data_IF_591882131321
#
_entry.id   IF_591882131321
#
_cell.length_a   1.000
_cell.length_b   1.000
_cell.length_c   1.000
_cell.angle_alpha   90.00
_cell.angle_beta   90.00
_cell.angle_gamma   90.00
#
_symmetry.space_group_name_H-M   'P 1'
#
loop_
_entity.id
_entity.type
_entity.pdbx_description
1 polymer ?
#
# COMPACT_ATOMS: atom_id res chain seq x y z
N UNK A 1 -9.12 -10.28 10.75
CA UNK A 1 -10.25 -10.39 12.17
C UNK A 1 -10.06 -9.16 12.82
N UNK A 2 -11.24 -7.82 12.84
CA UNK A 2 -11.14 -6.79 13.59
C UNK A 2 -11.65 -7.75 14.83
N UNK A 3 -10.92 -7.17 16.20
CA UNK A 3 -11.60 -7.79 17.62
C UNK A 3 -11.89 -6.18 18.27
N UNK A 4 -11.77 -4.84 17.77
CA UNK A 4 -12.09 -3.75 18.58
C UNK A 4 -13.26 -2.96 17.79
N UNK A 5 -13.52 -3.73 16.54
CA UNK A 5 -14.59 -2.79 15.64
C UNK A 5 -15.41 -3.73 14.92
N UNK A 6 -16.39 -3.29 14.69
CA UNK A 6 -17.43 -3.83 13.40
C UNK A 6 -17.22 -2.98 11.88
N UNK A 7 -17.35 -4.34 10.93
CA UNK A 7 -17.86 -3.58 9.77
C UNK A 7 -18.77 -3.06 9.36
N UNK A 8 -19.02 -1.47 9.27
CA UNK A 8 -20.71 -0.79 8.77
C UNK A 8 -21.29 -0.41 7.68
N UNK A 9 -21.50 -0.31 7.61
CA UNK A 9 -22.16 -0.85 6.14
C UNK A 9 -21.60 0.25 5.03
N UNK A 10 -21.43 1.38 5.52
CA UNK A 10 -20.13 2.46 4.96
C UNK A 10 -18.87 1.44 4.26
N UNK A 11 -18.50 1.24 5.32
CA UNK A 11 -17.17 0.06 5.21
C UNK A 11 -17.28 -1.03 4.21
N UNK A 12 -18.35 -1.46 3.89
CA UNK A 12 -18.74 -2.48 3.54
C UNK A 12 -18.94 -1.98 1.67
N UNK A 13 -19.59 -1.05 1.85
CA UNK A 13 -20.18 -0.17 0.66
C UNK A 13 -18.42 0.24 0.04
N UNK A 14 -17.68 0.78 0.49
CA UNK A 14 -16.49 1.19 0.24
C UNK A 14 -15.69 -0.25 -0.08
N UNK A 15 -15.27 -0.47 0.53
CA UNK A 15 -14.09 -1.85 0.48
C UNK A 15 -14.71 -3.23 -0.28
N UNK A 16 -16.31 -3.56 0.19
CA UNK A 16 -16.94 -4.32 -0.34
C UNK A 16 -16.97 -5.75 0.06
N UNK A 17 -15.87 -5.34 1.89
CA UNK A 17 -15.65 -6.43 2.75
C UNK A 17 -17.11 -6.49 3.57
N UNK A 18 -17.52 -7.63 3.68
CA UNK A 18 -18.61 -7.86 4.58
C UNK A 18 -18.15 -8.10 6.09
N UNK A 19 -18.72 -7.99 7.37
CA UNK A 19 -18.80 -8.68 8.75
C UNK A 19 -17.98 -10.16 8.61
N UNK A 20 -19.19 -11.25 7.56
CA UNK A 20 -18.79 -12.08 7.75
C UNK A 20 -17.18 -12.79 7.48
N UNK A 21 -17.04 -12.03 6.28
CA UNK A 21 -15.70 -12.08 5.59
C UNK A 21 -14.45 -11.69 6.60
N UNK A 22 -14.32 -10.76 7.24
CA UNK A 22 -13.46 -10.37 7.67
C UNK A 22 -13.20 -10.99 9.05
N UNK A 23 -14.26 -11.78 9.47
CA UNK A 23 -14.08 -12.26 10.89
C UNK A 23 -14.20 -14.17 10.95
N UNK A 24 -13.49 -14.27 9.64
CA UNK A 24 -12.72 -15.97 9.05
C UNK A 24 -11.30 -15.46 8.81
N UNK A 25 -11.26 -14.23 8.84
CA UNK A 25 -9.73 -13.25 8.49
C UNK A 25 -8.74 -14.46 9.88
N UNK A 26 -7.29 -13.79 9.03
CA UNK A 26 -6.53 -13.83 10.38
C UNK A 26 -6.17 -13.03 11.32
N UNK A 27 -5.32 -12.84 12.47
CA UNK A 27 -5.18 -11.54 13.71
C UNK A 27 -4.34 -10.61 12.62
N UNK A 28 -4.09 -9.58 13.22
CA UNK A 28 -3.25 -8.54 12.62
C UNK A 28 -1.94 -9.00 12.82
N UNK A 29 -1.58 -9.40 14.30
CA UNK A 29 -0.59 -10.30 14.80
C UNK A 29 0.45 -11.21 13.66
N UNK A 30 -0.65 -12.12 13.71
CA UNK A 30 -0.26 -13.00 12.31
C UNK A 30 -0.03 -12.83 10.87
N UNK A 31 -1.09 -11.80 10.48
CA UNK A 31 -0.84 -11.40 9.21
C UNK A 31 1.07 -10.49 8.93
N UNK A 32 0.84 -9.91 10.13
CA UNK A 32 2.38 -9.08 10.31
C UNK A 32 3.59 -10.29 10.60
N UNK A 33 3.30 -10.82 11.23
CA UNK A 33 4.02 -12.32 10.57
C UNK A 33 4.39 -12.95 9.66
N UNK A 34 3.10 -13.40 8.66
CA UNK A 34 3.33 -13.74 7.54
C UNK A 34 3.84 -12.62 6.46
N UNK A 35 3.64 -11.19 6.64
CA UNK A 35 4.44 -10.17 5.86
C UNK A 35 5.66 -10.15 6.31
N UNK A 36 6.28 -10.59 7.41
CA UNK A 36 7.86 -10.40 7.97
C UNK A 36 8.64 -12.22 7.13
N UNK A 37 8.09 -12.86 7.38
CA UNK A 37 8.24 -14.30 6.99
C UNK A 37 8.67 -14.87 5.38
N UNK A 38 6.87 -14.67 5.00
CA UNK A 38 6.90 -15.00 3.63
C UNK A 38 7.13 -13.90 2.27
N UNK A 39 7.15 -12.55 2.94
CA UNK A 39 7.77 -11.68 2.27
C UNK A 39 8.62 -10.87 2.06
N UNK A 40 9.77 -10.85 3.36
CA UNK A 40 10.90 -10.74 3.83
C UNK A 40 10.97 -9.15 3.83
N UNK A 41 9.38 -8.56 4.45
CA UNK A 41 9.26 -7.02 3.94
C UNK A 41 10.32 -6.33 4.82
N UNK A 42 10.86 -6.78 6.35
CA UNK A 42 11.98 -6.05 6.52
C UNK A 42 13.32 -5.60 6.03
N UNK A 43 13.73 -6.61 4.97
CA UNK A 43 14.37 -6.66 3.93
C UNK A 43 14.74 -6.15 2.80
N UNK A 44 13.19 -5.81 2.37
CA UNK A 44 12.88 -5.15 1.35
C UNK A 44 12.26 -3.53 0.88
N UNK A 45 13.02 -2.75 0.02
CA UNK A 45 12.10 -1.47 -0.03
C UNK A 45 10.72 -2.00 -0.08
N UNK A 46 9.57 -1.35 0.34
CA UNK A 46 8.12 -1.33 0.07
C UNK A 46 7.45 0.16 -0.33
N UNK A 47 6.32 -0.21 -0.86
CA UNK A 47 5.73 1.23 -1.47
C UNK A 47 4.40 0.68 -1.21
N UNK A 48 3.47 2.33 -1.01
CA UNK A 48 2.28 2.15 -1.15
C UNK A 48 1.70 3.53 -1.94
N UNK A 49 0.83 3.48 -2.21
CA UNK A 49 0.34 4.46 -3.42
C UNK A 49 0.78 5.94 -2.75
N UNK A 50 0.01 6.04 -1.45
CA UNK A 50 0.24 7.40 -0.38
C UNK A 50 0.95 6.97 0.96
N UNK A 51 1.08 8.15 1.62
CA UNK A 51 1.86 7.57 3.22
C UNK A 51 0.90 7.39 4.36
N UNK A 52 -0.35 7.36 3.75
CA UNK A 52 -1.72 6.95 4.71
C UNK A 52 -1.21 5.47 5.33
N UNK A 53 -1.30 4.80 4.53
CA UNK A 53 -0.50 3.25 4.55
C UNK A 53 -0.02 2.76 5.90
N UNK A 54 1.27 3.47 5.78
CA UNK A 54 3.00 3.85 6.51
C UNK A 54 2.06 4.17 8.12
N UNK A 55 1.58 5.04 7.82
CA UNK A 55 1.00 5.80 9.48
C UNK A 55 0.00 5.02 10.06
N UNK A 56 -0.67 3.95 8.86
CA UNK A 56 -1.84 3.20 9.50
C UNK A 56 -1.24 1.96 10.16
N UNK A 57 -0.17 1.36 9.60
CA UNK A 57 0.73 0.36 9.77
C UNK A 57 1.20 0.63 11.74
N UNK A 58 2.33 1.73 11.64
CA UNK A 58 2.83 2.03 12.80
C UNK A 58 1.57 2.50 13.84
N UNK A 59 0.81 2.97 14.09
CA UNK A 59 -0.47 3.04 14.44
C UNK A 59 -0.96 1.81 15.29
N UNK A 60 -1.82 0.93 14.06
CA UNK A 60 -2.22 -0.32 14.85
C UNK A 60 -0.80 -1.52 15.14
N UNK A 61 0.52 -1.09 15.10
CA UNK A 61 1.67 -1.65 15.51
C UNK A 61 1.62 -1.32 17.14
N UNK A 62 1.48 0.00 17.27
CA UNK A 62 1.51 0.47 18.85
C UNK A 62 0.38 0.09 19.54
N UNK A 63 -0.69 0.19 18.93
CA UNK A 63 -2.18 0.49 19.52
C UNK A 63 -2.17 -1.58 20.09
N UNK A 64 -1.19 -2.41 19.27
CA UNK A 64 -1.77 -3.96 19.37
C UNK A 64 -0.29 -4.77 20.26
N UNK A 65 0.41 -3.49 20.42
CA UNK A 65 2.17 -3.73 20.27
C UNK A 65 2.39 -5.33 19.95
N UNK A 66 2.29 -4.78 18.64
CA UNK A 66 2.81 -5.96 17.45
C UNK A 66 4.26 -5.20 16.86
N UNK A 67 5.47 -6.15 16.44
CA UNK A 67 6.66 -5.25 15.92
C UNK A 67 5.83 -4.89 14.54
N UNK A 68 5.98 -3.85 14.29
CA UNK A 68 6.27 -3.16 12.67
C UNK A 68 6.91 -4.12 11.69
N UNK A 69 6.46 -4.53 10.29
CA UNK A 69 6.46 -5.58 9.88
C UNK A 69 7.42 -5.28 8.86
N UNK A 70 7.31 -4.27 8.03
CA UNK A 70 8.22 -3.64 6.78
C UNK A 70 9.51 -2.67 7.63
N UNK A 71 10.43 -3.01 6.35
CA UNK A 71 11.98 -1.90 6.55
C UNK A 71 10.96 -0.25 6.95
N UNK A 72 12.31 0.78 7.09
CA UNK A 72 11.98 1.33 6.86
C UNK A 72 12.07 2.57 5.45
N UNK A 73 12.39 1.63 4.57
CA UNK A 73 12.59 1.66 3.50
C UNK A 73 11.18 1.72 2.98
N UNK A 74 10.67 3.26 2.86
CA UNK A 74 9.21 2.97 2.44
C UNK A 74 9.37 4.54 0.80
N UNK A 75 8.56 3.68 0.11
CA UNK A 75 8.67 4.63 -1.22
C UNK A 75 6.96 5.04 -1.54
N UNK A 76 6.61 6.69 -1.03
CA UNK A 76 5.50 7.02 -1.48
C UNK A 76 5.12 7.24 -2.60
N UNK A 77 4.63 6.74 -3.67
CA UNK A 77 4.43 6.61 -5.06
C UNK A 77 3.45 7.82 -5.32
N UNK A 78 2.59 8.09 -5.06
CA UNK A 78 1.66 9.12 -5.43
C UNK A 78 2.77 10.79 -5.07
N UNK A 79 3.71 10.95 -4.33
CA UNK A 79 5.00 11.79 -4.24
C UNK A 79 5.78 11.77 -5.47
N UNK A 80 6.17 10.34 -5.85
CA UNK A 80 7.11 10.10 -6.86
C UNK A 80 6.32 10.16 -8.42
N UNK A 81 5.12 9.26 -8.57
CA UNK A 81 4.75 9.83 -9.68
C UNK A 81 4.25 11.52 -9.80
N UNK A 82 3.87 12.22 -8.74
CA UNK A 82 3.96 13.86 -9.51
C UNK A 82 5.40 14.21 -9.63
N UNK A 83 6.15 13.80 -9.20
CA UNK A 83 7.62 14.44 -9.15
C UNK A 83 7.61 14.30 -11.00
N UNK A 84 7.33 12.78 -11.19
CA UNK A 84 8.16 12.00 -12.67
C UNK A 84 7.48 12.65 -13.33
N UNK A 85 6.05 13.16 -13.55
CA UNK A 85 5.22 13.25 -14.50
C UNK A 85 5.09 15.44 -14.40
N UNK A 86 5.64 15.42 -13.76
CA UNK A 86 5.99 17.19 -13.95
C UNK A 86 4.87 17.81 -13.25
N UNK A 87 3.75 17.02 -12.39
CA UNK A 87 2.10 17.18 -12.34
C UNK A 87 2.73 18.74 -10.71
N UNK A 88 1.45 19.55 -11.12
CA UNK A 88 1.36 20.54 -10.21
C UNK A 88 1.04 20.29 -8.43
N UNK A 89 0.20 18.93 -8.74
CA UNK A 89 -0.12 18.17 -7.64
C UNK A 89 -0.02 16.83 -7.38
N UNK A 90 0.00 15.92 -6.46
CA UNK A 90 -0.40 14.74 -6.31
C UNK A 90 -1.68 14.29 -6.28
N UNK A 91 -2.14 13.52 -6.98
CA UNK A 91 -3.08 13.04 -7.87
C UNK A 91 -3.61 11.74 -6.66
N UNK A 92 -4.88 11.09 -6.97
CA UNK A 92 -5.49 9.77 -6.99
C UNK A 92 -4.84 8.77 -7.37
N UNK A 93 -4.99 7.31 -6.89
CA UNK A 93 -4.41 6.39 -7.34
C UNK A 93 -5.36 6.04 -8.71
N UNK A 94 -7.18 5.79 -8.81
CA UNK A 94 -7.46 6.23 -10.16
C UNK A 94 -7.29 7.04 -11.28
N UNK A 95 -7.03 8.08 -10.71
CA UNK A 95 -6.26 8.97 -11.39
C UNK A 95 -5.07 8.83 -12.15
N UNK A 96 -4.41 8.44 -12.07
CA UNK A 96 -2.90 8.08 -12.11
C UNK A 96 -2.70 6.68 -13.17
N UNK A 97 -3.79 5.75 -12.77
CA UNK A 97 -3.96 4.19 -13.57
C UNK A 97 -4.18 4.63 -14.90
N UNK A 98 -5.42 5.96 -14.99
CA UNK A 98 -6.19 6.69 -16.19
C UNK A 98 -4.63 6.97 -16.91
N UNK A 99 -4.47 8.33 -16.10
CA UNK A 99 -3.26 8.90 -16.98
C UNK A 99 -2.18 8.46 -17.40
N UNK A 100 -1.54 7.49 -16.58
CA UNK A 100 -0.72 6.03 -17.48
C UNK A 100 -1.38 5.38 -18.42
N UNK A 101 -2.26 5.33 -18.72
CA UNK A 101 -3.25 4.46 -20.36
C UNK A 101 -3.45 3.32 -19.70
N UNK A 102 -4.02 3.23 -18.51
CA UNK A 102 -3.83 1.84 -17.81
C UNK A 102 -5.32 1.94 -17.22
N UNK A 103 -5.57 0.77 -17.31
CA UNK A 103 -7.63 0.36 -16.68
C UNK A 103 -7.45 -0.06 -15.52
N UNK A 104 -8.33 0.55 -14.47
CA UNK A 104 -8.48 -0.01 -13.24
C UNK A 104 -8.74 -1.67 -13.38
N UNK A 105 -8.19 -2.44 -12.76
CA UNK A 105 -8.34 -3.71 -12.42
C UNK A 105 -8.80 -4.53 -10.85
N UNK A 106 -9.84 -4.77 -10.91
CA UNK A 106 -10.42 -5.34 -9.62
C UNK A 106 -11.54 -4.40 -9.55
N UNK A 107 -11.76 -4.38 -7.97
CA UNK A 107 -12.70 -3.43 -7.40
C UNK A 107 -11.78 -2.13 -6.55
N UNK A 108 -12.73 -1.13 -7.00
CA UNK A 108 -12.20 -0.03 -6.06
C UNK A 108 -11.93 -0.07 -4.86
N UNK A 109 -10.86 0.59 -3.97
CA UNK A 109 -10.79 0.42 -2.22
C UNK A 109 -10.65 -1.08 -1.41
N UNK A 110 -10.45 -2.24 -2.25
CA UNK A 110 -10.07 -3.49 -2.51
C UNK A 110 -8.60 -3.48 -2.22
N UNK A 111 -7.93 -3.48 -0.92
CA UNK A 111 -6.74 -3.92 -0.50
C UNK A 111 -5.58 -4.41 -1.65
N UNK A 112 -5.76 -5.23 -2.31
CA UNK A 112 -5.03 -6.13 -3.03
C UNK A 112 -5.40 -5.83 -4.42
N UNK A 113 -6.59 -5.11 -4.93
CA UNK A 113 -6.62 -4.85 -6.24
C UNK A 113 -5.95 -3.23 -5.91
N UNK A 114 -6.04 -2.34 -5.34
CA UNK A 114 -5.20 -1.18 -5.26
C UNK A 114 -4.08 -1.28 -5.18
N UNK A 115 -3.40 -2.71 -4.32
CA UNK A 115 -2.09 -2.85 -4.61
C UNK A 115 -1.38 -3.17 -5.74
N UNK A 116 -2.03 -4.06 -6.20
CA UNK A 116 -2.13 -4.30 -7.72
C UNK A 116 -2.15 -2.98 -8.68
N UNK A 117 -2.91 -2.45 -8.65
CA UNK A 117 -2.89 -1.29 -9.48
C UNK A 117 -1.70 -0.37 -9.38
N UNK A 118 -1.40 -0.10 -7.61
CA UNK A 118 -0.41 0.91 -7.67
C UNK A 118 1.01 0.19 -8.01
N UNK A 119 1.36 -1.40 -8.40
CA UNK A 119 2.06 -1.82 -8.84
C UNK A 119 2.15 -1.81 -10.17
N UNK A 120 1.00 -1.59 -10.77
CA UNK A 120 1.00 -1.32 -12.33
C UNK A 120 1.02 -0.09 -12.57
N UNK A 121 1.00 1.10 -12.29
CA UNK A 121 1.79 2.41 -12.30
C UNK A 121 3.18 2.66 -11.92
N UNK A 122 3.60 1.86 -11.03
CA UNK A 122 4.97 1.73 -10.64
C UNK A 122 6.06 1.00 -11.79
N UNK A 123 5.17 -0.24 -12.53
CA UNK A 123 5.74 -0.45 -13.63
C UNK A 123 5.76 0.29 -14.80
N UNK A 124 5.04 1.11 -15.02
CA UNK A 124 4.96 2.11 -15.88
C UNK A 124 5.92 2.92 -16.19
N UNK A 125 6.11 3.84 -14.25
CA UNK A 125 7.20 4.49 -14.27
C UNK A 125 8.54 4.03 -14.54
N UNK A 126 8.97 2.58 -14.08
CA UNK A 126 9.92 2.18 -13.90
C UNK A 126 10.90 1.73 -15.88
N UNK A 127 9.63 1.50 -16.49
CA UNK A 127 9.40 1.16 -17.86
C UNK A 127 9.92 2.61 -18.76
N UNK A 128 9.38 4.33 -17.89
CA UNK A 128 9.54 5.27 -18.82
C UNK A 128 10.75 6.04 -18.16
N UNK A 129 11.01 5.44 -17.21
CA UNK A 129 12.24 6.60 -16.42
C UNK A 129 13.41 5.62 -16.04
N UNK A 130 13.19 4.56 -16.00
CA UNK A 130 14.18 3.61 -15.43
C UNK A 130 14.45 3.08 -13.98
N UNK A 131 15.08 2.36 -13.35
CA UNK A 131 14.83 1.57 -12.09
C UNK A 131 15.67 2.58 -11.16
N UNK A 132 16.49 3.67 -11.71
CA UNK A 132 17.27 4.32 -10.88
C UNK A 132 16.35 5.13 -10.17
N UNK A 133 15.07 5.79 -10.88
CA UNK A 133 13.86 6.57 -9.61
C UNK A 133 13.87 6.27 -8.48
N UNK A 134 14.04 4.87 -8.14
CA UNK A 134 13.89 4.15 -6.80
C UNK A 134 15.17 4.16 -5.69
N UNK A 135 16.45 4.32 -6.59
CA UNK A 135 17.87 4.22 -6.01
C UNK A 135 17.93 5.29 -4.62
N UNK A 136 17.22 6.28 -4.37
CA UNK A 136 17.20 6.94 -2.75
C UNK A 136 16.52 6.18 -1.83
N UNK A 137 15.23 5.32 -2.21
CA UNK A 137 14.63 4.65 -1.40
C UNK A 137 15.62 3.13 -1.29
N UNK A 138 16.59 3.04 -1.53
CA UNK A 138 17.19 1.85 -1.96
C UNK A 138 18.58 1.87 -0.51
N UNK A 139 19.13 2.88 -0.67
CA UNK A 139 19.63 3.19 0.93
C UNK A 139 19.39 3.75 1.57
N UNK A 140 19.92 3.10 3.19
CA UNK A 140 19.50 3.66 4.22
C UNK A 140 20.09 4.66 4.08
N UNK A 141 19.11 5.60 5.10
CA UNK A 141 19.82 6.64 5.99
C UNK A 141 20.62 5.99 7.11
N UNK A 142 21.54 6.38 7.13
CA UNK A 142 22.45 5.69 8.38
C UNK A 142 22.23 6.54 9.41
#
# INVERSE_FOLDING_TARGET
KPTRSKVSTYCTKLTTLTQAQVDTGTTFEDACAVLESDYLTRERVWASWGGYDQRMFHAQCDSFVTRYPFSQKHVNLKALYADLNKLPNQIGLARAVKTSELVLDGTHHRGDDDAWNAARVLGSMLRQHGDAVLEPFRQSAE
#
